data_IF_588709650376
#
_entry.id   IF_588709650376
#
_cell.length_a   1.000
_cell.length_b   1.000
_cell.length_c   1.000
_cell.angle_alpha   90.00
_cell.angle_beta   90.00
_cell.angle_gamma   90.00
#
_symmetry.space_group_name_H-M   'P 1'
#
loop_
_entity.id
_entity.type
_entity.pdbx_description
1 polymer ?
#
# COMPACT_ATOMS: atom_id res chain seq x y z
N UNK A 1 -5.06 -13.91 12.82
CA UNK A 1 -3.69 -14.54 13.18
C UNK A 1 -3.05 -15.21 12.59
N UNK A 2 -1.52 -14.47 12.14
CA UNK A 2 -0.65 -14.97 11.88
C UNK A 2 0.91 -13.85 11.01
N UNK A 3 0.74 -13.34 12.37
CA UNK A 3 1.96 -12.30 12.26
C UNK A 3 3.23 -13.44 12.62
N UNK A 4 3.73 -14.07 10.50
CA UNK A 4 4.69 -14.22 10.49
C UNK A 4 6.17 -13.90 11.21
N UNK A 5 6.64 -14.30 11.70
CA UNK A 5 7.53 -14.22 12.73
C UNK A 5 8.65 -13.55 11.84
N UNK A 6 8.35 -12.32 11.46
CA UNK A 6 9.27 -11.38 10.60
C UNK A 6 11.21 -11.35 11.45
N UNK A 7 11.89 -11.91 11.24
CA UNK A 7 13.14 -11.80 11.95
C UNK A 7 14.12 -10.93 11.22
N UNK A 8 13.39 -9.10 12.34
CA UNK A 8 14.13 -8.76 11.60
C UNK A 8 15.63 -8.32 12.12
N UNK A 9 16.80 -8.06 11.11
CA UNK A 9 18.18 -8.86 11.37
C UNK A 9 18.55 -7.72 12.48
N UNK A 10 18.28 -6.54 12.50
CA UNK A 10 18.36 -5.78 13.88
C UNK A 10 17.13 -4.86 14.52
N UNK A 11 17.63 -4.17 15.71
CA UNK A 11 16.18 -3.46 16.12
C UNK A 11 15.82 -2.56 15.37
N UNK A 12 16.77 -1.66 14.65
CA UNK A 12 16.95 -0.56 13.51
C UNK A 12 15.93 -1.25 12.85
N UNK A 13 15.77 -2.42 12.20
CA UNK A 13 14.87 -2.20 10.87
C UNK A 13 13.17 -3.07 11.48
N UNK A 14 13.57 -3.30 13.07
CA UNK A 14 11.87 -3.46 13.43
C UNK A 14 11.55 -1.93 13.84
N UNK A 15 12.25 -1.04 14.33
CA UNK A 15 11.84 0.45 14.80
C UNK A 15 11.22 1.13 13.51
N UNK A 16 12.22 0.66 12.42
CA UNK A 16 11.90 1.56 10.79
C UNK A 16 10.42 0.44 10.50
N UNK A 17 10.71 -1.01 10.76
CA UNK A 17 9.74 -1.53 9.66
C UNK A 17 10.11 -2.38 8.40
N UNK A 18 11.38 -1.95 7.84
CA UNK A 18 12.18 -2.13 6.76
C UNK A 18 12.86 -3.38 6.64
N UNK A 19 13.26 -4.11 5.57
CA UNK A 19 14.28 -4.70 5.38
C UNK A 19 15.05 -4.27 5.36
N UNK A 20 16.79 -5.50 5.12
CA UNK A 20 17.60 -5.29 4.69
C UNK A 20 17.55 -4.34 3.26
N UNK A 21 18.29 -3.43 2.73
CA UNK A 21 18.70 -2.94 1.67
C UNK A 21 17.20 -2.40 0.86
N UNK A 22 16.01 -2.85 1.90
CA UNK A 22 14.89 -2.10 1.52
C UNK A 22 14.76 -0.51 1.21
N UNK A 23 14.78 -0.17 0.09
CA UNK A 23 14.80 1.44 -0.15
C UNK A 23 12.66 1.89 0.60
N UNK A 24 12.86 3.22 1.30
CA UNK A 24 12.19 4.08 1.92
C UNK A 24 12.48 5.37 1.70
N UNK A 25 11.68 6.23 1.81
CA UNK A 25 11.98 8.08 2.12
C UNK A 25 11.54 8.31 3.25
N UNK A 26 12.58 9.28 3.85
CA UNK A 26 12.14 9.47 5.10
C UNK A 26 10.97 10.78 4.95
N UNK A 27 10.02 11.26 5.68
CA UNK A 27 9.38 12.35 5.54
C UNK A 27 10.18 13.53 5.68
N UNK A 28 9.67 14.48 5.19
CA UNK A 28 10.04 16.12 4.83
C UNK A 28 11.61 16.14 4.35
N UNK A 29 12.00 14.99 4.05
CA UNK A 29 13.96 14.52 3.48
C UNK A 29 13.45 14.47 2.19
N UNK A 30 14.40 14.49 1.12
CA UNK A 30 14.96 14.42 -0.11
C UNK A 30 15.62 13.50 -0.18
N UNK A 31 14.87 12.33 -0.75
CA UNK A 31 16.13 11.50 -0.86
C UNK A 31 15.64 10.08 -0.60
N UNK A 32 16.10 8.59 -1.36
CA UNK A 32 15.78 7.57 -1.11
C UNK A 32 17.24 7.04 0.14
N UNK A 33 16.57 6.15 1.10
CA UNK A 33 17.39 5.63 2.30
C UNK A 33 17.22 4.12 2.17
N UNK A 34 18.15 3.52 2.42
CA UNK A 34 17.61 2.04 2.97
C UNK A 34 18.72 1.72 4.07
N UNK A 35 18.30 0.22 4.82
CA UNK A 35 19.54 -0.18 6.22
C UNK A 35 20.16 -0.70 5.58
N UNK A 36 21.39 -1.01 5.76
CA UNK A 36 22.09 -1.78 5.48
C UNK A 36 21.94 -3.59 6.27
N UNK A 37 22.64 -5.02 6.22
CA UNK A 37 22.20 -5.74 6.79
C UNK A 37 22.66 -5.79 8.63
N UNK A 38 23.34 -4.36 9.09
CA UNK A 38 23.84 -4.05 10.32
C UNK A 38 22.53 -2.98 10.63
N UNK A 39 21.84 -2.41 10.02
CA UNK A 39 21.67 -1.24 10.46
C UNK A 39 21.82 -0.31 10.10
N UNK A 40 22.96 -0.22 9.35
CA UNK A 40 23.26 1.47 9.20
C UNK A 40 22.76 1.92 8.33
N UNK A 41 21.92 3.44 8.12
CA UNK A 41 21.05 3.97 7.54
C UNK A 41 22.25 4.46 6.04
N UNK A 42 22.08 4.31 5.11
CA UNK A 42 22.40 4.54 3.66
C UNK A 42 21.54 5.35 2.53
N UNK A 43 22.64 5.88 2.23
CA UNK A 43 21.77 6.46 0.76
C UNK A 43 22.57 6.62 -0.37
N UNK A 44 22.30 6.61 -1.74
CA UNK A 44 22.73 6.39 -2.68
C UNK A 44 22.72 7.99 -3.47
N UNK A 45 22.04 9.18 -2.98
CA UNK A 45 21.57 10.32 -3.60
C UNK A 45 22.44 11.72 -2.39
N UNK A 46 21.69 11.28 -1.24
CA UNK A 46 22.50 12.47 -0.02
C UNK A 46 24.07 12.10 0.95
N UNK A 47 24.80 12.41 1.04
CA UNK A 47 25.51 12.33 2.53
C UNK A 47 24.44 11.80 3.98
N UNK A 48 25.25 10.88 4.50
CA UNK A 48 24.55 10.59 5.60
C UNK A 48 24.84 11.02 6.78
N UNK A 49 24.11 11.73 7.80
CA UNK A 49 24.34 11.81 9.16
C UNK A 49 23.61 11.26 10.19
N UNK A 50 23.80 11.38 11.11
CA UNK A 50 23.11 10.48 12.35
C UNK A 50 21.81 11.02 12.51
N UNK A 51 21.03 12.26 12.09
CA UNK A 51 20.15 13.05 12.33
C UNK A 51 19.12 12.11 10.98
N UNK A 52 19.55 11.80 10.08
CA UNK A 52 18.64 11.58 9.53
C UNK A 52 17.64 9.74 10.36
N UNK A 53 18.52 8.85 10.80
CA UNK A 53 18.18 7.82 11.47
C UNK A 53 17.37 8.86 12.68
N UNK A 54 17.92 9.93 13.45
CA UNK A 54 16.58 9.96 14.55
C UNK A 54 15.33 11.30 14.24
N UNK A 55 15.15 11.23 12.83
CA UNK A 55 14.36 12.18 11.61
C UNK A 55 13.07 10.49 11.62
N UNK A 56 14.03 9.53 11.09
CA UNK A 56 13.18 8.71 10.72
C UNK A 56 12.18 7.93 11.93
N UNK A 57 13.18 8.07 13.00
CA UNK A 57 12.19 7.20 14.00
C UNK A 57 11.12 8.44 14.32
N UNK A 58 11.36 9.57 14.93
CA UNK A 58 10.48 10.76 15.55
C UNK A 58 9.28 11.26 14.17
N UNK A 59 9.74 11.18 13.54
CA UNK A 59 9.17 11.31 12.58
C UNK A 59 7.80 10.85 11.32
N UNK A 60 8.56 9.34 11.28
CA UNK A 60 8.56 8.63 10.60
C UNK A 60 8.91 8.07 8.83
N UNK A 61 8.74 7.18 8.18
CA UNK A 61 8.89 7.02 7.10
C UNK A 61 8.04 6.98 6.22
N UNK A 62 8.36 6.76 4.56
CA UNK A 62 7.09 6.04 3.78
C UNK A 62 8.24 5.14 2.93
N UNK A 63 7.39 3.93 3.06
CA UNK A 63 7.29 2.71 2.16
C UNK A 63 6.41 2.25 1.04
N UNK A 64 7.48 2.17 0.31
CA UNK A 64 6.59 1.12 -0.75
C UNK A 64 5.69 0.01 0.02
N UNK A 65 4.45 0.51 -0.57
CA UNK A 65 3.56 -0.90 -0.20
C UNK A 65 3.46 -2.38 -0.39
N UNK A 66 4.11 -2.99 0.58
CA UNK A 66 4.23 -4.98 0.76
C UNK A 66 3.06 -5.30 0.73
N UNK A 67 3.31 -5.93 -0.79
CA UNK A 67 1.96 -6.77 -1.11
C UNK A 67 2.35 -8.01 -0.52
N UNK A 68 1.71 -9.05 0.19
CA UNK A 68 1.81 -10.52 -0.21
C UNK A 68 1.85 -11.01 -1.22
N UNK A 69 2.29 -12.20 -2.04
CA UNK A 69 2.15 -12.63 -2.77
C UNK A 69 0.80 -13.08 -3.73
N UNK A 70 -0.67 -13.54 -2.27
CA UNK A 70 -1.47 -14.00 -2.20
C UNK A 70 -2.28 -12.36 -2.57
N UNK A 71 -1.91 -11.62 -2.17
CA UNK A 71 -2.41 -10.01 -1.85
C UNK A 71 -1.93 -9.42 -3.82
N UNK A 72 -1.52 -9.74 -4.08
CA UNK A 72 -0.39 -8.99 -5.56
C UNK A 72 -1.01 -9.63 -6.52
N UNK A 73 -1.30 -10.97 -6.37
CA UNK A 73 -2.04 -12.07 -7.60
C UNK A 73 -3.62 -11.48 -7.58
N UNK A 74 -4.36 -11.65 -6.56
CA UNK A 74 -5.95 -10.97 -6.40
C UNK A 74 -6.06 -9.96 -6.87
N UNK A 75 -5.26 -8.57 -6.79
CA UNK A 75 -5.02 -7.80 -7.33
C UNK A 75 -4.79 -7.57 -9.19
N UNK A 76 -4.18 -8.68 -9.29
CA UNK A 76 -3.78 -8.35 -10.75
C UNK A 76 -4.96 -9.22 -11.45
N UNK A 77 -5.51 -10.05 -10.61
CA UNK A 77 -6.97 -10.67 -11.19
C UNK A 77 -7.84 -10.03 -11.28
N UNK A 78 -7.84 -9.04 -9.94
CA UNK A 78 -9.08 -8.13 -10.23
C UNK A 78 -8.93 -6.59 -11.40
N UNK A 79 -7.64 -6.80 -11.94
CA UNK A 79 -7.43 -6.24 -12.99
C UNK A 79 -7.48 -6.49 -14.36
N UNK A 80 -7.52 -7.70 -14.13
CA UNK A 80 -7.68 -8.61 -15.46
C UNK A 80 -9.19 -8.90 -15.76
N UNK A 81 -9.69 -8.31 -14.52
CA UNK A 81 -11.37 -8.58 -14.47
C UNK A 81 -11.66 -7.28 -15.41
N UNK A 82 -10.95 -5.74 -15.42
CA UNK A 82 -11.04 -4.47 -15.90
C UNK A 82 -11.47 -4.00 -14.44
N UNK A 83 -11.31 -4.40 -13.21
CA UNK A 83 -11.23 -3.58 -12.16
C UNK A 83 -10.12 -2.32 -11.90
N UNK A 84 -10.35 -1.24 -11.16
CA UNK A 84 -8.98 -0.23 -11.08
C UNK A 84 -9.25 -0.13 -9.47
N UNK A 85 -10.32 0.59 -9.36
CA UNK A 85 -10.22 0.58 -7.32
C UNK A 85 -11.11 -0.05 -6.67
N UNK A 86 -10.53 -0.22 -5.26
CA UNK A 86 -10.97 -1.07 -4.07
C UNK A 86 -11.69 -0.02 -3.20
N UNK A 87 -12.48 -0.50 -2.58
CA UNK A 87 -13.14 0.65 -1.33
C UNK A 87 -13.93 -0.46 -0.37
N UNK A 88 -13.75 -0.43 1.09
CA UNK A 88 -14.40 -0.82 1.70
C UNK A 88 -16.03 0.15 1.89
N UNK A 89 -16.91 -0.66 2.21
CA UNK A 89 -18.27 0.52 2.52
C UNK A 89 -18.63 0.28 3.82
N UNK A 90 -19.56 1.13 4.10
CA UNK A 90 -19.45 1.09 6.08
C UNK A 90 -19.88 0.49 6.77
N UNK A 91 -20.63 -0.69 5.90
CA UNK A 91 -20.75 -1.65 6.07
C UNK A 91 -19.47 -3.10 6.32
N UNK A 92 -18.74 -2.92 6.37
CA UNK A 92 -17.55 -3.96 5.73
C UNK A 92 -17.33 -4.65 5.18
N UNK A 93 -18.04 -4.26 3.69
CA UNK A 93 -18.19 -5.14 2.46
C UNK A 93 -17.07 -4.27 1.78
N UNK A 94 -16.25 -4.99 1.31
CA UNK A 94 -15.00 -4.80 -0.03
C UNK A 94 -15.76 -4.75 -1.21
N UNK A 95 -15.57 -3.49 -1.86
CA UNK A 95 -15.75 -3.62 -3.44
C UNK A 95 -14.92 -3.27 -3.98
N UNK A 96 -14.79 -3.95 -5.52
CA UNK A 96 -13.87 -3.66 -6.68
C UNK A 96 -15.05 -3.32 -7.66
N UNK A 97 -14.36 -1.75 -8.01
CA UNK A 97 -15.18 -1.11 -8.97
C UNK A 97 -13.84 -0.16 -10.34
N UNK A 98 -14.77 -0.77 -11.65
CA UNK A 98 -13.92 -0.04 -12.78
C UNK A 98 -14.09 1.21 -12.83
N UNK A 99 -14.91 1.95 -12.16
CA UNK A 99 -15.20 3.72 -12.13
C UNK A 99 -14.09 4.39 -11.14
N UNK A 100 -14.08 5.53 -11.07
CA UNK A 100 -13.68 6.62 -10.17
C UNK A 100 -14.62 6.61 -8.72
N UNK A 101 -14.48 6.21 -7.69
CA UNK A 101 -15.71 6.85 -7.07
C UNK A 101 -14.73 7.46 -5.79
N UNK A 102 -15.73 8.43 -5.66
CA UNK A 102 -16.27 9.80 -4.12
C UNK A 102 -16.44 9.05 -3.21
N UNK A 103 -15.94 9.44 -1.74
CA UNK A 103 -16.69 9.22 -0.58
C UNK A 103 -17.81 10.05 -0.57
N UNK A 104 -19.17 8.98 -0.19
CA UNK A 104 -20.36 9.58 0.45
C UNK A 104 -20.05 9.42 1.91
N UNK A 105 -21.24 10.20 2.53
CA UNK A 105 -21.66 9.83 4.25
C UNK A 105 -21.96 8.12 4.52
N UNK A 106 -22.34 7.65 3.94
CA UNK A 106 -22.62 6.02 3.68
C UNK A 106 -21.85 4.83 2.88
N UNK A 107 -21.97 5.73 1.82
CA UNK A 107 -21.55 4.34 0.71
C UNK A 107 -20.50 5.42 -0.54
N UNK A 108 -19.44 4.32 -1.05
CA UNK A 108 -18.83 5.45 -2.00
C UNK A 108 -19.68 5.76 -3.87
N UNK A 109 -19.23 6.86 -3.70
CA UNK A 109 -20.25 7.51 -4.94
C UNK A 109 -19.42 7.30 -6.25
N UNK A 110 -19.78 6.84 -7.67
CA UNK A 110 -19.49 7.08 -8.88
C UNK A 110 -19.32 8.94 -8.88
N UNK A 111 -18.35 9.04 -9.47
CA UNK A 111 -18.10 10.54 -9.71
C UNK A 111 -18.62 11.35 -10.73
N UNK A 112 -18.92 10.40 -11.94
CA UNK A 112 -19.79 10.44 -13.00
C UNK A 112 -20.88 9.55 -12.91
N UNK A 113 -21.79 9.93 -12.90
CA UNK A 113 -23.60 8.79 -13.02
C UNK A 113 -23.93 8.85 -14.01
N UNK A 114 -23.48 9.06 -14.74
CA UNK A 114 -24.02 9.04 -16.64
C UNK A 114 -22.36 7.56 -17.35
N UNK A 115 -21.96 7.36 -16.92
CA UNK A 115 -21.78 5.79 -16.90
C UNK A 115 -22.34 4.59 -16.08
N UNK A 116 -23.02 4.41 -16.99
CA UNK A 116 -24.02 3.20 -16.69
C UNK A 116 -23.92 1.77 -16.69
N UNK A 117 -22.53 1.49 -17.24
CA UNK A 117 -22.05 0.35 -17.62
C UNK A 117 -20.91 0.17 -15.84
N UNK A 118 -21.49 0.26 -14.80
CA UNK A 118 -21.37 -0.24 -13.64
C UNK A 118 -21.14 -1.35 -13.59
N UNK A 119 -20.07 -1.74 -13.58
CA UNK A 119 -19.46 -3.35 -12.81
C UNK A 119 -18.81 -3.22 -11.18
N UNK A 120 -19.28 -3.92 -10.61
CA UNK A 120 -18.90 -4.09 -9.03
C UNK A 120 -19.27 -5.48 -8.88
N UNK A 121 -17.70 -5.94 -8.33
CA UNK A 121 -17.39 -6.79 -7.52
C UNK A 121 -17.37 -6.54 -6.18
N UNK A 122 -18.21 -7.98 -5.65
CA UNK A 122 -17.94 -8.21 -4.43
C UNK A 122 -16.76 -8.92 -3.95
N UNK A 123 -16.15 -8.30 -3.50
CA UNK A 123 -14.99 -9.06 -2.85
C UNK A 123 -15.27 -9.68 -1.26
N UNK A 124 -15.34 -11.41 -1.94
CA UNK A 124 -15.21 -12.20 -0.82
C UNK A 124 -14.68 -12.06 0.38
N UNK A 125 -15.20 -12.48 1.44
CA UNK A 125 -14.52 -11.96 3.18
C UNK A 125 -12.99 -12.92 3.55
N UNK A 126 -13.16 -13.87 2.43
CA UNK A 126 -11.81 -14.55 2.87
C UNK A 126 -10.76 -14.19 2.09
N UNK A 127 -10.68 -12.96 0.91
CA UNK A 127 -10.42 -12.65 0.15
C UNK A 127 -8.96 -11.98 0.67
N UNK A 128 -7.52 -12.13 0.96
CA UNK A 128 -6.31 -11.32 1.60
C UNK A 128 -6.47 -9.81 1.20
N UNK A 129 -6.52 -9.61 0.23
CA UNK A 129 -7.15 -7.71 -0.44
C UNK A 129 -7.64 -6.75 0.28
N UNK A 130 -9.01 -7.65 0.83
CA UNK A 130 -10.06 -7.05 1.58
C UNK A 130 -8.97 -5.93 2.94
N UNK A 131 -8.10 -6.63 3.45
CA UNK A 131 -6.74 -5.53 4.29
C UNK A 131 -6.20 -4.63 4.02
N UNK A 132 -6.66 -4.23 2.80
CA UNK A 132 -5.50 -3.16 1.87
C UNK A 132 -6.86 -2.01 2.23
N UNK A 133 -7.96 -2.04 2.50
CA UNK A 133 -8.81 -0.81 2.60
C UNK A 133 -9.52 -1.16 3.68
N UNK A 134 -10.30 0.43 4.28
CA UNK A 134 -10.53 0.77 5.07
C UNK A 134 -11.49 1.70 4.57
N UNK A 135 -13.11 2.07 5.28
CA UNK A 135 -13.79 2.76 5.64
C UNK A 135 -13.56 4.11 5.77
N UNK A 136 -12.59 4.08 6.74
CA UNK A 136 -12.34 5.62 7.25
C UNK A 136 -10.58 6.46 6.60
N UNK A 137 -10.10 5.46 5.31
CA UNK A 137 -9.78 5.58 4.12
C UNK A 137 -10.48 6.87 3.56
N UNK A 138 -9.50 8.10 3.55
CA UNK A 138 -9.81 9.55 2.81
C UNK A 138 -10.18 9.27 1.21
N UNK A 139 -9.15 8.04 0.52
CA UNK A 139 -9.85 8.03 -1.14
C UNK A 139 -9.73 6.27 -1.01
N UNK A 140 -10.26 5.80 -2.74
CA UNK A 140 -10.81 4.66 -2.31
C UNK A 140 -8.69 4.38 -3.16
N UNK A 141 -8.48 3.01 -2.98
CA UNK A 141 -7.30 2.17 -2.99
C UNK A 141 -7.23 2.04 -4.75
N UNK A 142 -6.22 3.02 -5.69
CA UNK A 142 -5.99 2.26 -6.81
C UNK A 142 -5.12 1.04 -7.12
N UNK A 143 -6.36 0.30 -7.68
CA UNK A 143 -4.93 -1.09 -7.81
C UNK A 143 -3.79 -1.27 -8.31
N UNK A 144 -3.77 -0.62 -9.51
CA UNK A 144 -2.90 -0.39 -10.57
C UNK A 144 -1.69 0.55 -10.33
N UNK A 145 -2.06 1.38 -9.36
CA UNK A 145 -0.81 2.23 -8.64
C UNK A 145 -0.14 1.72 -7.42
N UNK A 146 -0.99 0.71 -6.58
CA UNK A 146 -0.33 -0.10 -5.84
C UNK A 146 0.40 -1.02 -6.18
N UNK A 147 0.16 -2.03 -6.50
CA UNK A 147 0.65 -3.05 -7.70
C UNK A 147 1.97 -2.64 -8.36
N UNK A 148 2.22 -1.12 -9.14
CA UNK A 148 3.47 -0.88 -9.72
C UNK A 148 4.56 -0.11 -8.27
N UNK A 149 3.98 0.72 -7.42
CA UNK A 149 4.27 1.00 -6.03
C UNK A 149 5.03 -0.41 -5.45
N UNK A 150 4.53 -1.10 -5.42
CA UNK A 150 4.71 -2.56 -5.05
C UNK A 150 6.03 -3.69 -5.91
N UNK A 151 6.46 -2.77 -6.96
CA UNK A 151 6.96 -3.16 -7.95
C UNK A 151 7.01 -4.49 -8.63
N UNK A 152 5.08 -4.48 -8.70
CA UNK A 152 4.37 -5.52 -9.99
C UNK A 152 4.27 -5.42 -11.16
N UNK A 153 4.73 -5.97 -12.10
CA UNK A 153 3.95 -5.27 -13.28
C UNK A 153 2.64 -5.50 -13.49
N UNK A 154 2.06 -4.74 -13.88
CA UNK A 154 0.13 -4.53 -13.81
C UNK A 154 -0.07 -4.96 -15.27
N UNK A 155 -0.28 -5.72 -16.03
CA UNK A 155 -0.71 -6.26 -17.30
C UNK A 155 -2.11 -5.78 -17.21
N UNK A 156 -2.53 -5.09 -17.49
CA UNK A 156 -4.05 -4.43 -17.98
C UNK A 156 -3.93 -3.10 -18.77
#
# INVERSE_FOLDING_TARGET
MTNQNRKYPTRMHEVLGVEAFEQFQIKEVSGHFFLTAAGQICSNEVGIDNNYLLHAINHGIIRKPRLSEEQADQLKALVTLGYRWLVEERGGTVVAVNHEVKKGEVRWLLTNPRDSDDVVCDVHQSLSVKSLVSWSDPAPLDIVQTLRDAGVEAEG
#
